data_IF_306991604694
#
_entry.id   IF_306991604694
#
_cell.length_a   1.000
_cell.length_b   1.000
_cell.length_c   1.000
_cell.angle_alpha   90.00
_cell.angle_beta   90.00
_cell.angle_gamma   90.00
#
_symmetry.space_group_name_H-M   'P 1'
#
loop_
_entity.id
_entity.type
_entity.pdbx_description
1 polymer ?
#
# COMPACT_ATOMS: atom_id res chain seq x y z
N UNK A 1 27.53 12.13 -16.89
CA UNK A 1 26.55 12.68 -16.24
C UNK A 1 26.61 14.01 -17.16
N UNK A 2 24.68 13.62 -17.93
CA UNK A 2 24.84 15.22 -18.43
C UNK A 2 24.80 16.79 -17.95
N UNK A 3 24.73 17.43 -18.74
CA UNK A 3 24.72 18.82 -18.08
C UNK A 3 23.07 19.23 -18.06
N UNK A 4 22.55 18.35 -18.06
CA UNK A 4 20.68 18.42 -17.26
C UNK A 4 20.52 18.18 -16.44
N UNK A 5 21.59 16.69 -16.00
CA UNK A 5 21.56 15.91 -14.60
C UNK A 5 22.19 17.02 -13.34
N UNK A 6 23.02 17.75 -14.06
CA UNK A 6 23.41 18.44 -12.67
C UNK A 6 23.01 19.72 -12.38
N UNK A 7 22.00 20.12 -13.80
CA UNK A 7 21.16 21.62 -13.01
C UNK A 7 20.09 21.09 -12.24
N UNK A 8 19.64 19.68 -12.78
CA UNK A 8 18.36 19.02 -11.83
C UNK A 8 18.95 18.94 -10.46
N UNK A 9 20.22 18.52 -10.37
CA UNK A 9 20.83 18.33 -8.87
C UNK A 9 21.00 19.81 -8.21
N UNK A 10 20.91 20.76 -8.98
CA UNK A 10 21.20 21.66 -8.01
C UNK A 10 19.93 22.69 -7.84
N UNK A 11 18.90 22.66 -8.68
CA UNK A 11 17.79 23.39 -8.38
C UNK A 11 17.14 22.42 -7.47
N UNK A 12 16.96 21.06 -7.16
CA UNK A 12 16.90 20.30 -6.17
C UNK A 12 17.69 20.30 -4.60
N UNK A 13 18.80 21.02 -4.43
CA UNK A 13 19.61 21.34 -3.72
C UNK A 13 19.12 22.64 -3.35
N UNK A 14 18.28 23.82 -3.82
CA UNK A 14 17.99 25.04 -3.87
C UNK A 14 16.46 24.55 -2.98
N UNK A 15 15.67 23.94 -3.52
CA UNK A 15 14.39 23.40 -3.20
C UNK A 15 14.78 23.02 -1.27
N UNK A 16 15.19 22.23 -1.55
CA UNK A 16 15.66 21.65 0.11
C UNK A 16 15.99 22.60 0.70
N UNK A 17 16.77 23.22 0.27
CA UNK A 17 17.41 25.01 1.88
C UNK A 17 16.04 25.59 1.98
N UNK A 18 15.69 25.87 0.74
CA UNK A 18 14.11 26.45 1.59
C UNK A 18 13.25 25.93 2.12
N UNK A 19 13.33 24.08 2.27
CA UNK A 19 12.41 23.66 3.01
C UNK A 19 12.72 22.92 4.32
N UNK A 20 13.92 23.60 4.65
CA UNK A 20 14.99 22.96 5.49
C UNK A 20 15.46 24.41 6.39
N UNK A 21 14.87 25.09 6.00
CA UNK A 21 15.22 26.63 6.77
C UNK A 21 14.16 26.79 7.46
N UNK A 22 13.94 27.16 9.32
CA UNK A 22 13.03 28.11 9.99
C UNK A 22 12.91 29.40 10.06
N UNK A 23 13.72 30.11 8.89
CA UNK A 23 13.98 31.24 8.52
C UNK A 23 13.17 31.59 7.13
N UNK A 24 11.99 32.52 7.34
CA UNK A 24 10.71 32.67 6.13
C UNK A 24 11.62 33.22 5.01
N UNK A 25 12.67 34.42 5.51
CA UNK A 25 13.14 35.16 4.44
C UNK A 25 14.60 34.69 3.86
N UNK A 26 15.31 33.44 4.08
CA UNK A 26 15.83 32.88 3.49
C UNK A 26 15.10 31.65 2.82
N UNK A 27 13.83 30.99 3.38
CA UNK A 27 13.41 30.21 2.38
C UNK A 27 12.66 30.75 1.47
N UNK A 28 11.97 32.05 1.19
CA UNK A 28 11.73 32.71 -0.02
C UNK A 28 12.94 33.05 -0.75
N UNK A 29 14.49 33.20 -0.16
CA UNK A 29 15.18 33.33 -0.99
C UNK A 29 15.83 32.40 -2.02
N UNK A 30 15.99 31.35 -1.37
CA UNK A 30 15.87 29.91 -2.09
C UNK A 30 14.92 29.49 -3.10
N UNK A 31 13.84 29.79 -2.77
CA UNK A 31 12.73 29.14 -3.58
C UNK A 31 12.82 30.69 -4.72
N UNK A 32 13.00 31.66 -4.92
CA UNK A 32 13.47 32.09 -5.89
C UNK A 32 14.25 32.05 -6.65
N UNK A 33 15.60 31.77 -5.98
CA UNK A 33 16.81 30.83 -6.89
C UNK A 33 16.38 29.71 -6.80
N UNK A 34 15.81 29.03 -6.88
CA UNK A 34 15.52 27.79 -7.49
C UNK A 34 14.44 27.79 -8.53
N UNK A 35 13.10 28.93 -8.70
CA UNK A 35 12.98 29.38 -9.95
C UNK A 35 13.36 29.55 -10.73
N UNK A 36 14.09 30.76 -10.57
CA UNK A 36 15.13 31.44 -11.60
C UNK A 36 15.15 30.51 -12.41
N UNK A 37 16.69 29.64 -11.72
CA UNK A 37 17.49 28.58 -12.21
C UNK A 37 16.38 27.38 -13.18
N UNK A 38 15.35 27.03 -12.41
CA UNK A 38 14.70 26.24 -13.33
C UNK A 38 13.98 26.48 -14.58
N UNK A 39 13.51 28.19 -14.76
CA UNK A 39 13.12 29.28 -15.46
C UNK A 39 14.44 29.04 -16.97
N UNK A 40 15.42 29.20 -15.93
CA UNK A 40 16.48 29.11 -17.48
C UNK A 40 17.27 28.04 -17.72
N UNK A 41 17.08 26.84 -17.41
CA UNK A 41 17.26 25.69 -17.77
C UNK A 41 16.01 24.97 -18.95
N UNK A 42 14.79 25.72 -18.61
CA UNK A 42 13.62 24.90 -18.92
C UNK A 42 13.07 23.61 -18.07
N UNK A 43 13.80 23.24 -16.96
CA UNK A 43 13.28 22.41 -16.36
C UNK A 43 12.39 22.60 -15.24
N UNK A 44 10.72 21.68 -15.61
CA UNK A 44 10.41 21.72 -14.24
C UNK A 44 10.38 21.29 -13.19
N UNK A 45 10.18 22.72 -12.00
CA UNK A 45 10.42 22.69 -10.51
C UNK A 45 10.03 21.13 -9.85
N UNK A 46 8.95 20.39 -10.48
CA UNK A 46 8.26 19.38 -9.61
C UNK A 46 9.66 18.10 -10.07
N UNK A 47 9.93 18.02 -11.15
CA UNK A 47 10.84 17.21 -11.73
C UNK A 47 12.36 16.91 -10.89
N UNK A 48 12.57 18.41 -10.37
CA UNK A 48 13.64 18.84 -9.76
C UNK A 48 13.34 18.66 -8.38
N UNK A 49 12.34 18.59 -7.68
CA UNK A 49 11.79 17.62 -6.78
C UNK A 49 12.13 16.48 -6.28
N UNK A 50 11.35 16.23 -7.17
CA UNK A 50 11.30 14.51 -7.79
C UNK A 50 12.94 14.19 -7.46
N UNK A 51 13.94 14.63 -7.97
CA UNK A 51 15.25 14.59 -8.00
C UNK A 51 16.25 14.58 -7.19
N UNK A 52 15.75 16.00 -6.20
CA UNK A 52 16.46 15.80 -4.98
C UNK A 52 15.88 15.06 -4.01
N UNK A 53 14.58 14.39 -3.84
CA UNK A 53 14.27 13.25 -3.14
C UNK A 53 14.94 11.91 -3.11
N UNK A 54 15.32 11.76 -4.73
CA UNK A 54 16.09 10.74 -4.82
C UNK A 54 17.57 10.68 -4.32
N UNK A 55 18.03 11.83 -3.59
CA UNK A 55 19.46 11.88 -3.24
C UNK A 55 19.29 12.32 -1.54
N UNK A 56 17.88 12.40 -1.24
CA UNK A 56 17.89 11.69 0.57
C UNK A 56 17.95 10.40 0.76
N UNK A 57 18.95 10.09 1.18
CA UNK A 57 19.24 8.33 1.47
C UNK A 57 18.25 7.60 0.83
N UNK A 58 18.29 7.20 -0.37
CA UNK A 58 17.10 6.47 -1.18
C UNK A 58 16.81 5.68 -0.65
N UNK A 59 15.38 6.43 -0.27
CA UNK A 59 14.43 4.79 0.31
C UNK A 59 14.22 4.20 -1.07
N UNK A 60 15.20 3.13 -1.16
CA UNK A 60 15.14 1.97 -2.29
C UNK A 60 13.91 0.64 -1.82
N UNK A 61 13.43 0.31 -2.34
CA UNK A 61 11.93 -1.12 -1.95
C UNK A 61 13.36 -2.44 -1.77
N UNK A 62 13.32 -2.53 -0.81
CA UNK A 62 13.88 -3.25 0.06
C UNK A 62 12.62 -4.90 0.17
N UNK A 63 13.27 -5.81 0.49
CA UNK A 63 12.98 -7.03 0.83
C UNK A 63 12.52 -7.61 1.88
N UNK A 64 11.31 -7.91 2.58
CA UNK A 64 10.94 -7.99 4.25
C UNK A 64 9.83 -9.37 4.10
N UNK A 65 10.31 -10.46 5.36
CA UNK A 65 9.77 -11.28 5.41
C UNK A 65 8.81 -10.90 6.63
N UNK A 66 7.45 -11.46 6.01
CA UNK A 66 6.03 -10.98 6.89
C UNK A 66 5.81 -12.86 7.10
N UNK A 67 5.85 -12.78 8.31
CA UNK A 67 5.20 -14.33 9.10
C UNK A 67 3.61 -14.27 9.29
N UNK A 68 2.88 -15.01 8.23
CA UNK A 68 1.64 -15.49 8.13
C UNK A 68 1.43 -16.24 9.51
N UNK A 69 2.00 -17.38 9.91
CA UNK A 69 1.77 -18.47 10.68
C UNK A 69 2.60 -19.66 10.85
N UNK A 70 2.49 -20.42 11.80
CA UNK A 70 3.56 -21.44 11.66
C UNK A 70 2.94 -22.98 10.95
N UNK A 71 4.13 -23.59 10.32
CA UNK A 71 4.10 -24.31 9.73
C UNK A 71 2.78 -25.37 10.41
N UNK A 72 1.65 -26.02 9.53
CA UNK A 72 0.78 -26.99 9.35
C UNK A 72 -0.45 -26.31 9.98
N UNK A 73 -0.24 -25.21 10.45
CA UNK A 73 -1.53 -24.14 10.61
C UNK A 73 -2.50 -24.58 9.20
N UNK A 74 -3.66 -25.17 9.88
CA UNK A 74 -5.29 -25.02 9.03
C UNK A 74 -5.36 -23.78 8.06
N UNK A 75 -5.68 -23.74 6.65
CA UNK A 75 -5.94 -22.85 6.04
C UNK A 75 -5.20 -20.89 6.09
N UNK A 76 -3.93 -21.48 6.15
CA UNK A 76 -3.10 -20.50 5.77
C UNK A 76 -3.49 -19.23 4.47
N UNK A 77 -3.43 -20.00 3.55
CA UNK A 77 -3.68 -19.93 2.15
C UNK A 77 -4.79 -18.23 1.94
N UNK A 78 -5.48 -18.34 2.69
CA UNK A 78 -6.90 -17.18 3.29
C UNK A 78 -5.92 -16.08 3.81
N UNK A 79 -5.25 -16.60 4.72
CA UNK A 79 -4.62 -15.05 5.58
C UNK A 79 -3.54 -14.52 4.27
N UNK A 80 -2.64 -15.42 3.80
CA UNK A 80 -2.04 -15.14 2.39
C UNK A 80 -2.34 -14.58 1.72
N UNK A 81 -3.89 -14.98 1.30
CA UNK A 81 -4.47 -14.03 0.23
C UNK A 81 -5.10 -12.70 0.52
N UNK A 82 -5.37 -12.54 1.62
CA UNK A 82 -5.95 -11.44 2.79
C UNK A 82 -4.22 -10.33 2.69
N UNK A 83 -2.69 -10.63 2.91
CA UNK A 83 -1.91 -10.08 2.78
C UNK A 83 -1.77 -9.91 1.26
N UNK A 84 -1.79 -10.66 0.25
CA UNK A 84 -1.40 -10.53 -1.27
C UNK A 84 -2.78 -9.48 -1.67
N UNK A 85 -3.71 -9.32 -1.22
CA UNK A 85 -4.58 -8.17 -1.79
C UNK A 85 -4.65 -6.66 -1.04
N UNK A 86 -4.17 -7.16 0.16
CA UNK A 86 -3.89 -5.42 0.85
C UNK A 86 -2.56 -4.87 0.08
N UNK A 87 -1.29 -5.84 -0.03
CA UNK A 87 0.01 -5.65 -0.52
C UNK A 87 -0.24 -4.76 -1.99
N UNK A 88 -1.07 -5.59 -2.95
CA UNK A 88 -1.23 -4.85 -4.14
C UNK A 88 -2.15 -3.78 -4.26
N UNK A 89 -2.70 -3.27 -3.00
CA UNK A 89 -3.57 -2.05 -3.01
C UNK A 89 -2.51 -1.16 -2.76
N UNK A 90 -1.33 -1.13 -1.97
CA UNK A 90 -0.30 -0.48 -0.99
C UNK A 90 1.06 -0.13 -1.76
N UNK A 91 0.76 -0.97 -3.40
CA UNK A 91 2.17 -1.02 -3.92
C UNK A 91 3.41 -1.62 -3.47
N UNK A 92 2.86 -2.97 -2.65
CA UNK A 92 3.68 -3.71 -2.60
C UNK A 92 3.58 -5.10 -3.35
N UNK A 93 4.95 -5.97 -3.96
CA UNK A 93 5.04 -6.98 -4.89
C UNK A 93 5.08 -8.11 -3.26
N UNK A 94 4.29 -9.09 -4.02
CA UNK A 94 4.87 -10.43 -3.17
C UNK A 94 5.03 -11.75 -3.80
N UNK A 95 6.17 -12.45 -2.93
CA UNK A 95 6.45 -13.82 -3.03
C UNK A 95 5.80 -14.72 -2.30
N UNK A 96 4.97 -16.09 -2.20
CA UNK A 96 4.61 -16.24 -1.28
C UNK A 96 5.50 -17.74 -0.91
N UNK A 97 5.75 -18.25 -0.08
CA UNK A 97 6.18 -19.49 0.22
C UNK A 97 5.40 -20.90 -0.14
N UNK A 98 6.18 -21.91 -0.84
CA UNK A 98 5.07 -22.85 -1.21
C UNK A 98 4.53 -23.88 0.21
N UNK A 99 4.27 -23.43 1.35
CA UNK A 99 4.00 -24.05 2.18
C UNK A 99 2.92 -22.75 3.26
N UNK A 100 3.06 -21.74 2.48
CA UNK A 100 1.99 -20.40 3.07
C UNK A 100 2.37 -19.85 4.66
N UNK A 101 3.49 -20.37 4.99
CA UNK A 101 3.86 -19.99 6.24
C UNK A 101 4.12 -18.58 6.52
N UNK A 102 4.84 -17.60 5.34
CA UNK A 102 5.43 -16.53 5.00
C UNK A 102 5.25 -15.96 3.49
N UNK A 103 5.83 -14.35 3.60
CA UNK A 103 5.19 -13.71 2.22
C UNK A 103 6.77 -13.34 2.56
N UNK A 104 7.24 -12.92 1.12
CA UNK A 104 8.44 -11.90 0.97
C UNK A 104 7.63 -10.66 0.30
N UNK A 105 7.48 -9.37 0.83
CA UNK A 105 7.09 -8.59 0.69
C UNK A 105 8.24 -7.47 0.07
N UNK A 106 7.97 -7.22 -1.12
CA UNK A 106 9.24 -6.18 -1.53
C UNK A 106 8.09 -5.05 -2.36
N UNK A 107 9.04 -3.85 -1.68
CA UNK A 107 8.27 -2.37 -1.59
C UNK A 107 9.35 -1.20 -0.95
N UNK A 108 8.86 -0.13 -0.80
CA UNK A 108 9.02 0.90 0.19
C UNK A 108 8.82 0.35 1.59
N UNK A 109 9.67 0.58 2.37
CA UNK A 109 9.53 0.59 3.80
C UNK A 109 8.06 0.75 4.64
N UNK A 110 7.76 1.90 4.16
CA UNK A 110 6.61 2.80 4.85
C UNK A 110 4.89 2.07 4.18
N UNK A 111 5.03 1.60 2.70
CA UNK A 111 3.97 0.59 1.79
C UNK A 111 4.10 -0.65 2.71
N UNK A 112 5.02 -1.13 3.11
CA UNK A 112 5.10 -2.66 3.67
C UNK A 112 4.37 -1.99 4.82
N UNK A 113 4.90 -1.10 5.74
CA UNK A 113 4.38 -0.79 7.11
C UNK A 113 2.93 -0.75 7.11
N UNK A 114 2.51 0.47 6.56
CA UNK A 114 1.23 0.22 6.18
C UNK A 114 0.46 -0.59 5.89
N UNK A 115 1.01 -1.88 4.43
CA UNK A 115 0.41 -2.95 4.11
C UNK A 115 0.47 -4.34 5.55
N UNK A 116 1.24 -4.37 6.21
CA UNK A 116 1.41 -5.04 7.52
C UNK A 116 0.57 -4.73 8.63
N UNK A 117 0.79 -3.52 8.83
CA UNK A 117 -0.49 -2.76 9.76
C UNK A 117 -2.03 -2.88 10.00
N UNK A 118 -2.37 -2.75 8.08
CA UNK A 118 -4.02 -3.04 8.04
C UNK A 118 -4.21 -4.74 8.04
N UNK A 119 -3.11 -5.16 7.58
CA UNK A 119 -3.17 -7.18 7.62
C UNK A 119 -3.55 -7.01 8.99
N UNK A 120 -2.82 -6.85 9.68
CA UNK A 120 -2.63 -6.92 11.03
C UNK A 120 -4.62 -6.67 11.88
N UNK A 121 -4.67 -5.49 11.90
CA UNK A 121 -6.24 -5.18 11.71
C UNK A 121 -7.09 -6.18 11.20
N UNK A 122 -7.47 -6.45 10.23
CA UNK A 122 -7.85 -6.74 9.46
C UNK A 122 -8.41 -8.35 9.59
N UNK A 123 -7.16 -9.25 10.08
CA UNK A 123 -6.52 -10.26 10.16
C UNK A 123 -7.64 -10.54 11.36
N UNK A 124 -7.57 -9.61 12.75
CA UNK A 124 -8.44 -9.73 13.56
C UNK A 124 -9.83 -9.30 13.50
N UNK A 125 -10.18 -8.44 12.67
CA UNK A 125 -11.64 -8.44 11.98
C UNK A 125 -12.23 -9.41 11.62
N UNK A 126 -11.84 -10.45 10.66
CA UNK A 126 -11.90 -11.58 9.69
C UNK A 126 -11.74 -12.59 10.69
N UNK A 127 -11.09 -12.98 11.41
CA UNK A 127 -10.83 -14.01 12.41
C UNK A 127 -12.66 -13.96 13.28
N UNK A 128 -12.62 -12.57 14.39
CA UNK A 128 -13.84 -12.52 14.72
C UNK A 128 -15.08 -12.94 13.96
N UNK A 129 -15.31 -12.06 12.63
CA UNK A 129 -16.81 -12.17 11.91
C UNK A 129 -16.53 -13.85 11.91
N UNK A 130 -15.40 -14.37 11.64
CA UNK A 130 -15.54 -15.96 10.64
C UNK A 130 -16.43 -16.58 12.08
N UNK A 131 -15.69 -16.60 12.90
CA UNK A 131 -15.87 -17.12 14.76
C UNK A 131 -17.44 -17.02 15.17
N UNK A 132 -18.03 -16.10 14.53
CA UNK A 132 -19.85 -15.56 14.89
C UNK A 132 -20.00 -15.95 13.59
N UNK A 133 -19.95 -16.20 12.59
CA UNK A 133 -20.76 -16.78 11.74
C UNK A 133 -20.83 -18.83 11.76
N UNK A 134 -19.37 -18.93 11.90
CA UNK A 134 -19.67 -20.18 12.19
C UNK A 134 -20.45 -20.61 13.90
N UNK A 135 -20.59 -20.28 14.37
CA UNK A 135 -21.15 -20.17 16.05
C UNK A 135 -22.79 -20.10 16.14
N UNK A 136 -23.21 -19.43 15.23
CA UNK A 136 -24.28 -19.29 14.64
C UNK A 136 -25.01 -20.38 14.12
N UNK A 137 -24.06 -20.96 13.11
CA UNK A 137 -24.72 -22.33 12.92
C UNK A 137 -24.98 -22.69 11.51
N UNK A 138 -25.13 -21.04 10.82
CA UNK A 138 -26.12 -20.99 9.60
C UNK A 138 -25.04 -21.55 8.27
N UNK A 139 -24.23 -22.05 8.51
CA UNK A 139 -23.24 -22.68 7.94
C UNK A 139 -23.70 -24.45 7.39
N UNK A 140 -24.64 -24.69 8.44
CA UNK A 140 -24.75 -26.37 7.96
C UNK A 140 -25.50 -26.34 7.08
N UNK A 141 -25.81 -27.40 6.14
CA UNK A 141 -25.05 -28.48 6.42
C UNK A 141 -23.46 -28.71 6.09
N UNK A 142 -22.92 -27.58 5.75
CA UNK A 142 -21.62 -27.55 4.73
C UNK A 142 -20.92 -28.05 6.15
N UNK A 143 -19.74 -28.82 5.95
CA UNK A 143 -18.49 -28.91 7.32
C UNK A 143 -17.73 -27.57 7.71
N UNK A 144 -17.52 -27.09 8.54
CA UNK A 144 -17.19 -25.50 9.62
C UNK A 144 -15.80 -25.65 8.88
N UNK A 145 -14.67 -26.50 8.33
CA UNK A 145 -13.49 -25.91 7.96
C UNK A 145 -14.16 -25.27 6.08
N UNK A 146 -14.28 -26.32 5.64
CA UNK A 146 -15.25 -25.33 4.14
C UNK A 146 -16.17 -24.27 4.30
N UNK A 147 -16.71 -23.98 5.48
CA UNK A 147 -17.66 -22.76 5.63
C UNK A 147 -16.49 -21.62 6.13
N UNK A 148 -15.63 -22.06 6.79
CA UNK A 148 -14.11 -20.92 7.53
C UNK A 148 -13.65 -20.58 5.92
N UNK A 149 -12.90 -21.40 5.59
CA UNK A 149 -12.39 -21.26 4.14
C UNK A 149 -12.91 -20.30 3.30
N UNK A 150 -13.86 -20.60 3.13
CA UNK A 150 -15.23 -19.88 2.10
C UNK A 150 -15.36 -18.31 2.29
N UNK A 151 -15.52 -18.45 3.50
CA UNK A 151 -15.75 -17.40 4.14
C UNK A 151 -14.65 -16.17 4.52
N UNK A 152 -13.71 -16.71 4.97
CA UNK A 152 -12.29 -15.76 4.73
C UNK A 152 -11.94 -15.61 3.45
N UNK A 153 -11.83 -16.41 2.67
CA UNK A 153 -12.27 -16.16 0.93
C UNK A 153 -12.39 -15.18 0.45
N UNK A 154 -13.90 -14.73 0.72
CA UNK A 154 -14.50 -13.98 1.02
C UNK A 154 -14.63 -12.56 1.39
N UNK A 155 -14.11 -13.11 2.11
CA UNK A 155 -13.57 -11.69 3.22
C UNK A 155 -12.65 -10.75 2.48
N UNK A 156 -11.73 -11.33 2.52
CA UNK A 156 -10.43 -11.24 1.78
C UNK A 156 -10.65 -10.13 0.10
N UNK A 157 -10.95 -10.98 -0.58
CA UNK A 157 -11.93 -10.80 -2.11
C UNK A 157 -12.41 -8.92 -1.73
N UNK A 158 -13.79 -9.47 -1.16
CA UNK A 158 -14.33 -7.75 -0.51
C UNK A 158 -13.21 -6.47 -0.43
N UNK A 159 -12.54 -7.16 0.47
CA UNK A 159 -11.29 -6.17 1.44
C UNK A 159 -10.38 -5.64 0.04
N UNK A 160 -10.00 -6.47 -0.80
CA UNK A 160 -9.34 -6.15 -2.15
C UNK A 160 -9.96 -5.16 -3.34
N UNK A 161 -11.38 -5.91 -3.34
CA UNK A 161 -11.44 -5.07 -4.10
C UNK A 161 -11.85 -3.10 -3.81
N UNK A 162 -12.43 -3.35 -2.57
CA UNK A 162 -12.83 -2.22 -1.95
C UNK A 162 -11.25 -0.68 -1.78
N UNK A 163 -10.12 -1.80 -1.38
CA UNK A 163 -8.94 -1.08 -1.38
C UNK A 163 -8.33 -0.71 -3.11
N UNK A 164 -8.83 -1.44 -3.74
CA UNK A 164 -8.61 -0.84 -5.26
C UNK A 164 -9.38 0.41 -5.90
N UNK A 165 -10.87 0.06 -5.63
CA UNK A 165 -11.60 1.15 -5.60
C UNK A 165 -11.22 2.72 -5.43
N UNK A 166 -11.05 2.29 -4.16
CA UNK A 166 -10.19 3.64 -3.02
C UNK A 166 -9.33 4.41 -3.92
N UNK A 167 -8.37 3.26 -4.24
CA UNK A 167 -7.11 3.78 -5.03
C UNK A 167 -7.13 4.23 -6.03
N UNK A 168 -7.99 3.41 -7.07
CA UNK A 168 -8.48 4.23 -8.42
C UNK A 168 -9.43 5.69 -7.77
N UNK A 169 -10.29 5.97 -7.34
CA UNK A 169 -10.38 7.40 -6.67
C UNK A 169 -9.70 8.23 -6.30
N UNK A 170 -8.64 7.79 -5.17
CA UNK A 170 -7.19 9.04 -5.06
C UNK A 170 -6.59 9.41 -6.62
N UNK A 171 -6.60 8.03 -7.19
CA UNK A 171 -5.68 8.46 -8.64
C UNK A 171 -6.63 9.44 -9.49
N UNK A 172 -7.61 9.33 -9.71
CA UNK A 172 -9.03 10.23 -10.67
C UNK A 172 -8.89 11.87 -10.03
N UNK A 173 -8.97 11.77 -8.35
CA UNK A 173 -8.79 13.14 -7.66
C UNK A 173 -7.77 13.93 -8.10
N UNK A 174 -6.63 12.73 -8.11
CA UNK A 174 -4.90 13.69 -8.14
C UNK A 174 -4.97 14.28 -9.84
N UNK A 175 -5.37 13.77 -10.81
CA UNK A 175 -5.60 13.97 -12.31
C UNK A 175 -6.19 14.86 -12.61
N UNK A 176 -7.63 15.01 -11.72
CA UNK A 176 -8.67 15.89 -12.09
C UNK A 176 -8.45 16.90 -11.02
N UNK A 177 -8.26 17.24 -9.85
CA UNK A 177 -8.13 18.24 -8.90
C UNK A 177 -7.71 19.67 -9.48
N UNK A 178 -8.01 20.75 -9.25
CA UNK A 178 -7.24 21.85 -9.66
C UNK A 178 -5.52 22.34 -9.43
N UNK A 179 -5.57 21.47 -8.32
CA UNK A 179 -3.89 20.57 -8.21
C UNK A 179 -3.28 19.52 -8.66
N UNK A 180 -3.53 19.20 -9.60
CA UNK A 180 -2.61 18.11 -10.55
C UNK A 180 -1.35 18.84 -10.83
N UNK A 181 -0.53 18.89 -10.20
CA UNK A 181 0.79 18.88 -10.04
C UNK A 181 1.93 17.88 -10.87
N UNK A 182 2.19 18.04 -12.62
CA UNK A 182 3.07 16.89 -13.01
C UNK A 182 3.58 16.54 -12.26
N UNK A 183 4.24 16.90 -11.12
CA UNK A 183 5.46 16.21 -10.30
C UNK A 183 4.73 14.92 -9.55
N UNK A 184 3.64 14.86 -8.78
CA UNK A 184 3.54 13.48 -8.13
C UNK A 184 2.84 12.90 -8.87
N UNK A 185 2.34 12.88 -9.64
CA UNK A 185 1.99 11.69 -10.84
C UNK A 185 3.15 11.13 -11.27
N UNK A 186 4.46 11.93 -12.14
CA UNK A 186 5.72 11.35 -12.32
C UNK A 186 6.79 10.82 -10.61
N UNK A 187 6.59 11.31 -9.55
CA UNK A 187 6.83 10.74 -8.53
C UNK A 187 6.06 9.51 -8.19
N UNK A 188 5.09 8.83 -7.97
CA UNK A 188 4.41 7.93 -8.27
C UNK A 188 4.72 7.31 -9.59
N UNK A 189 4.53 7.34 -10.56
CA UNK A 189 5.85 6.59 -11.83
C UNK A 189 7.12 6.41 -11.63
N UNK A 190 7.87 7.01 -10.89
CA UNK A 190 9.01 6.58 -10.73
C UNK A 190 9.01 5.40 -9.59
N UNK A 191 8.29 5.75 -8.84
CA UNK A 191 8.31 4.55 -7.55
C UNK A 191 7.80 3.41 -7.98
N UNK A 192 6.80 3.39 -8.78
CA UNK A 192 6.12 2.03 -8.98
C UNK A 192 7.32 1.33 -10.10
N UNK A 193 8.37 2.26 -11.02
CA UNK A 193 8.69 1.68 -11.81
C UNK A 193 10.35 1.04 -11.42
N UNK A 194 10.90 1.52 -9.92
CA UNK A 194 11.73 1.41 -9.18
C UNK A 194 11.25 -0.07 -8.49
N UNK A 195 10.26 -0.05 -7.68
CA UNK A 195 9.98 -1.29 -7.87
C UNK A 195 9.81 -2.35 -8.53
N UNK A 196 8.89 -2.16 -9.50
CA UNK A 196 9.07 -3.50 -10.71
C UNK A 196 10.40 -4.04 -11.01
N UNK A 197 11.36 -2.90 -11.27
CA UNK A 197 12.48 -3.40 -11.81
C UNK A 197 13.61 -4.40 -10.34
N UNK A 198 13.64 -3.82 -9.13
CA UNK A 198 13.64 -4.39 -7.78
C UNK A 198 13.28 -5.70 -7.90
N UNK A 199 11.94 -5.44 -8.01
CA UNK A 199 11.22 -6.85 -7.65
C UNK A 199 11.71 -8.06 -9.08
N UNK A 200 11.99 -7.63 -10.37
CA UNK A 200 12.54 -8.59 -11.54
C UNK A 200 14.02 -9.16 -10.79
N UNK A 201 14.58 -8.04 -10.10
CA UNK A 201 16.00 -8.52 -9.88
C UNK A 201 16.34 -9.21 -8.76
N UNK A 202 15.30 -8.98 -7.31
CA UNK A 202 15.38 -9.55 -6.20
C UNK A 202 14.88 -11.23 -5.79
N UNK A 203 13.17 -11.03 -6.82
CA UNK A 203 12.36 -12.15 -6.49
C UNK A 203 13.02 -13.59 -6.97
N UNK A 204 12.45 -14.51 -6.47
CA UNK A 204 13.12 -15.80 -6.38
C UNK A 204 11.96 -16.76 -7.33
N UNK A 205 10.50 -16.32 -6.65
CA UNK A 205 9.37 -17.06 -7.49
C UNK A 205 9.96 -17.69 -8.26
N UNK A 206 9.40 -18.95 -8.52
CA UNK A 206 9.01 -20.03 -9.40
C UNK A 206 7.40 -20.26 -9.75
N UNK A 207 6.85 -20.14 -10.89
CA UNK A 207 5.33 -20.14 -11.18
C UNK A 207 4.39 -19.00 -10.41
N UNK A 208 3.25 -19.54 -10.74
CA UNK A 208 2.04 -18.32 -9.49
C UNK A 208 1.15 -19.17 -8.97
N UNK A 209 0.95 -18.34 -7.37
CA UNK A 209 0.62 -18.63 -6.61
C UNK A 209 -0.87 -18.63 -6.31
N UNK A 210 -1.65 -19.52 -6.15
CA UNK A 210 -3.13 -19.35 -6.16
C UNK A 210 -4.01 -19.26 -4.49
N UNK A 211 -4.69 -18.75 -4.52
CA UNK A 211 -5.58 -18.30 -3.08
C UNK A 211 -6.40 -19.81 -3.00
N UNK A 212 -7.17 -20.09 -4.20
CA UNK A 212 -7.61 -21.48 -3.83
C UNK A 212 -7.28 -22.77 -4.26
N UNK A 213 -7.13 -23.99 -3.70
CA UNK A 213 -6.84 -24.89 -4.49
C UNK A 213 -8.19 -25.96 -5.21
N UNK A 214 -7.84 -26.85 -5.93
CA UNK A 214 -9.01 -27.32 -6.85
C UNK A 214 -9.80 -28.18 -6.23
N UNK A 215 -9.44 -28.91 -5.03
CA UNK A 215 -10.09 -29.71 -4.17
C UNK A 215 -10.70 -28.86 -2.99
N UNK A 216 -10.96 -27.26 -2.91
CA UNK A 216 -11.43 -27.07 -1.78
C UNK A 216 -13.23 -26.90 -2.06
N UNK A 217 -13.48 -27.74 -1.12
CA UNK A 217 -15.37 -27.47 -1.05
C UNK A 217 -15.96 -25.79 -1.36
N UNK A 218 -16.68 -26.08 -1.88
CA UNK A 218 -17.63 -24.35 -1.72
C UNK A 218 -18.91 -24.47 -1.21
N UNK A 219 -19.07 -23.42 -1.06
CA UNK A 219 -20.57 -22.73 -0.14
C UNK A 219 -20.65 -21.47 -0.27
N UNK A 220 -21.85 -21.01 -0.81
CA UNK A 220 -22.51 -20.00 -1.40
C UNK A 220 -22.57 -18.82 -0.27
N UNK A 221 -23.45 -19.96 0.38
CA UNK A 221 -23.60 -18.92 2.17
C UNK A 221 -22.50 -18.27 2.41
N UNK A 222 -21.90 -19.38 2.84
CA UNK A 222 -20.31 -18.94 3.86
C UNK A 222 -19.25 -17.60 2.92
N UNK A 223 -19.87 -17.75 1.46
CA UNK A 223 -18.77 -16.61 0.97
C UNK A 223 -19.80 -15.09 1.02
N UNK A 224 -21.34 -15.32 1.06
CA UNK A 224 -21.98 -14.17 0.83
C UNK A 224 -21.90 -13.59 2.49
N UNK A 225 -21.87 -14.38 3.72
CA UNK A 225 -21.32 -13.84 4.76
C UNK A 225 -20.19 -13.29 4.52
N UNK A 226 -19.08 -14.10 4.56
CA UNK A 226 -17.20 -13.02 4.16
C UNK A 226 -18.07 -12.19 3.53
N UNK A 227 -18.24 -11.75 2.15
CA UNK A 227 -18.25 -10.84 1.41
C UNK A 227 -19.29 -9.81 2.60
N UNK A 228 -20.53 -9.71 2.88
CA UNK A 228 -21.03 -8.82 3.91
C UNK A 228 -19.93 -8.65 5.10
N UNK A 229 -19.38 -9.17 5.64
CA UNK A 229 -18.07 -9.19 6.98
C UNK A 229 -16.95 -8.00 6.20
N UNK A 230 -17.08 -8.57 4.82
CA UNK A 230 -15.77 -7.65 3.93
C UNK A 230 -16.29 -6.11 3.81
N UNK A 231 -17.14 -6.03 3.64
CA UNK A 231 -18.16 -4.57 3.41
C UNK A 231 -18.01 -4.14 4.43
N UNK A 232 -18.25 -4.17 5.73
CA UNK A 232 -18.48 -4.14 7.00
C UNK A 232 -16.77 -3.63 8.21
N UNK A 233 -15.96 -4.02 7.10
CA UNK A 233 -14.38 -4.31 7.69
C UNK A 233 -14.00 -3.00 7.87
N UNK A 234 -13.52 -2.74 8.51
CA UNK A 234 -12.45 -1.39 8.82
C UNK A 234 -11.31 -0.69 8.22
N UNK A 235 -11.03 -0.37 6.71
CA UNK A 235 -9.55 -0.03 5.90
C UNK A 235 -9.01 0.59 6.76
N UNK A 236 -9.43 1.64 7.66
CA UNK A 236 -8.45 2.46 8.44
C UNK A 236 -7.86 2.60 9.66
N UNK A 237 -6.86 2.52 10.05
CA UNK A 237 -6.46 2.87 11.26
C UNK A 237 -7.50 4.20 12.00
N UNK A 238 -7.52 4.06 13.14
CA UNK A 238 -8.21 5.60 14.03
C UNK A 238 -7.29 6.89 13.77
N UNK A 239 -7.68 7.49 12.80
CA UNK A 239 -7.73 8.86 12.61
C UNK A 239 -8.60 9.58 13.54
N UNK A 240 -8.87 8.81 14.99
CA UNK A 240 -10.05 9.34 15.85
C UNK A 240 -9.52 10.06 17.14
N UNK A 241 -7.96 10.03 16.87
CA UNK A 241 -7.07 10.53 18.10
C UNK A 241 -6.40 12.26 17.71
N UNK A 242 -6.08 12.91 16.83
CA UNK A 242 -6.21 14.46 16.65
C UNK A 242 -7.19 15.25 16.18
N UNK A 243 -7.52 14.78 17.51
CA UNK A 243 -9.42 16.54 17.86
C UNK A 243 -8.41 17.27 17.95
N UNK A 244 -8.91 18.01 16.49
CA UNK A 244 -8.47 19.86 16.05
C UNK A 244 -9.63 20.34 17.41
N UNK A 245 -8.63 20.72 18.40
CA UNK A 245 -9.22 21.52 19.34
C UNK A 245 -10.19 22.83 18.30
N UNK A 246 -11.65 22.73 18.31
CA UNK A 246 -12.00 23.98 17.41
C UNK A 246 -11.91 25.04 18.62
N UNK A 247 -11.10 26.07 18.49
CA UNK A 247 -10.72 27.19 19.20
C UNK A 247 -12.23 28.13 19.08
N UNK A 248 -13.44 27.93 19.87
CA UNK A 248 -14.43 28.65 20.19
C UNK A 248 -13.81 29.94 21.32
N UNK A 249 -13.56 31.10 19.85
CA UNK A 249 -13.96 32.24 20.60
C UNK A 249 -14.41 33.37 21.37
N UNK A 250 -14.49 34.47 22.01
CA UNK A 250 -14.69 35.00 23.40
C UNK A 250 -16.17 35.26 22.55
#
# INVERSE_FOLDING_TARGET
>A
MSTDEKMLGRIAALLRQAEGTDNAHEAEAFMAAAQRLATATSIDLAVARSHGDKRTGAQTPVQRTITIGEPGARGLRTYVQLFVVIAAANDVKCDVASNSTFVYAYGFDEDIDASHTLYTSLVMQMVRASTEYISSGAHKPTPTITARLNFQLAFGARVGQRLAEAREQAQQEAKSGPSAIPGTAIALRNKDLELKDYYRKASKARGTWRATSATAGYSSDARRAGDRAGRRARLGGDTELTGARSALER
#
